data_IF_814825316106
#
_entry.id   IF_814825316106
#
_cell.length_a   1.000
_cell.length_b   1.000
_cell.length_c   1.000
_cell.angle_alpha   90.00
_cell.angle_beta   90.00
_cell.angle_gamma   90.00
#
_symmetry.space_group_name_H-M   'P 1'
#
loop_
_entity.id
_entity.type
_entity.pdbx_description
1 polymer ?
#
# COMPACT_ATOMS: atom_id res chain seq x y z
N UNK A 1 2.57 13.91 -32.77
CA UNK A 1 1.95 13.52 -31.33
C UNK A 1 1.12 14.59 -30.84
N UNK A 2 0.12 13.92 -31.17
CA UNK A 2 -1.10 14.68 -31.03
C UNK A 2 -2.11 13.98 -29.62
N UNK A 3 -2.13 15.07 -28.79
CA UNK A 3 -3.41 15.30 -27.88
C UNK A 3 -3.36 13.59 -27.09
N UNK A 4 -2.88 13.76 -25.68
CA UNK A 4 -3.41 12.94 -24.97
C UNK A 4 -4.12 14.25 -23.62
N UNK A 5 -4.93 14.96 -24.06
CA UNK A 5 -5.24 15.82 -22.61
C UNK A 5 -6.00 14.86 -21.80
N UNK A 6 -5.62 14.68 -20.62
CA UNK A 6 -5.60 13.53 -19.60
C UNK A 6 -7.39 13.86 -19.35
N UNK A 7 -8.16 13.30 -19.65
CA UNK A 7 -9.44 14.17 -19.19
C UNK A 7 -9.68 13.45 -18.07
N UNK A 8 -9.87 14.34 -16.72
CA UNK A 8 -9.87 14.39 -15.41
C UNK A 8 -11.57 12.97 -15.52
N UNK A 9 -10.88 11.92 -14.49
CA UNK A 9 -12.14 11.11 -14.35
C UNK A 9 -12.75 11.49 -12.97
N UNK A 10 -13.74 10.98 -12.81
CA UNK A 10 -14.42 10.65 -11.49
C UNK A 10 -13.73 9.89 -10.12
N UNK A 11 -12.62 9.05 -10.92
CA UNK A 11 -11.43 8.45 -10.22
C UNK A 11 -10.47 9.51 -9.66
N UNK A 12 -10.11 10.52 -10.29
CA UNK A 12 -9.37 11.73 -9.76
C UNK A 12 -9.80 12.47 -9.20
N UNK A 13 -11.21 12.68 -9.66
CA UNK A 13 -11.99 13.51 -8.02
C UNK A 13 -12.54 13.17 -7.07
N UNK A 14 -12.67 11.68 -7.07
CA UNK A 14 -12.99 10.52 -5.65
C UNK A 14 -11.66 10.83 -4.79
N UNK A 15 -10.90 10.73 -5.70
CA UNK A 15 -9.54 10.37 -4.91
C UNK A 15 -8.84 11.95 -3.87
N UNK A 16 -8.84 12.98 -4.81
CA UNK A 16 -8.70 14.28 -4.25
C UNK A 16 -9.74 14.72 -3.09
N UNK A 17 -11.15 14.24 -3.29
CA UNK A 17 -12.13 14.64 -2.66
C UNK A 17 -11.68 13.98 -0.94
N UNK A 18 -11.41 12.58 -1.08
CA UNK A 18 -11.49 11.90 0.14
C UNK A 18 -9.87 12.71 0.63
N UNK A 19 -9.00 12.57 0.09
CA UNK A 19 -7.78 13.56 0.57
C UNK A 19 -8.24 14.61 1.11
N UNK A 20 -8.78 15.63 0.43
CA UNK A 20 -9.31 16.95 1.04
C UNK A 20 -10.05 16.56 2.63
N UNK A 21 -11.27 15.63 2.51
CA UNK A 21 -11.66 15.43 3.44
C UNK A 21 -11.03 15.10 4.82
N UNK A 22 -10.11 14.16 4.34
CA UNK A 22 -8.63 13.67 5.49
C UNK A 22 -8.11 14.81 5.92
N UNK A 23 -7.35 15.48 5.03
CA UNK A 23 -6.89 16.65 5.60
C UNK A 23 -7.73 17.80 6.31
N UNK A 24 -8.72 18.15 6.00
CA UNK A 24 -9.63 19.33 6.80
C UNK A 24 -10.22 19.09 8.13
N UNK A 25 -9.83 17.46 8.09
CA UNK A 25 -10.58 16.43 9.46
C UNK A 25 -9.47 16.84 10.26
N UNK A 26 -8.26 16.98 9.84
CA UNK A 26 -6.94 17.09 10.93
C UNK A 26 -6.76 18.71 11.04
N UNK A 27 -7.65 19.51 10.81
CA UNK A 27 -7.24 20.92 10.83
C UNK A 27 -6.31 21.48 10.01
N UNK A 28 -6.14 21.16 8.83
CA UNK A 28 -4.81 21.77 8.39
C UNK A 28 -5.66 22.53 8.01
N UNK A 29 -4.15 23.93 7.37
CA UNK A 29 -4.97 25.30 6.24
C UNK A 29 -5.14 24.45 4.85
N UNK A 30 -6.38 24.86 4.46
CA UNK A 30 -6.80 24.86 2.97
C UNK A 30 -5.66 24.97 2.05
N UNK A 31 -4.78 25.99 2.29
CA UNK A 31 -3.73 26.19 1.25
C UNK A 31 -2.65 24.95 1.28
N UNK A 32 -2.63 24.39 2.61
CA UNK A 32 -1.32 23.67 2.87
C UNK A 32 -2.18 22.28 2.06
N UNK A 33 -3.09 22.09 2.20
CA UNK A 33 -4.23 20.96 1.86
C UNK A 33 -3.99 21.32 0.06
N UNK A 34 -4.59 22.44 -0.46
CA UNK A 34 -4.06 22.33 -2.07
C UNK A 34 -3.04 21.79 -2.53
N UNK A 35 -1.85 22.50 -1.84
CA UNK A 35 -0.49 22.22 -1.91
C UNK A 35 -0.10 20.36 -2.00
N UNK A 36 -0.52 19.77 -1.12
CA UNK A 36 -0.39 18.10 -0.81
C UNK A 36 -1.37 17.25 -2.12
N UNK A 37 -2.26 18.33 -2.32
CA UNK A 37 -3.74 17.58 -3.38
C UNK A 37 -2.25 17.41 -4.51
N UNK A 38 -1.85 19.01 -4.70
CA UNK A 38 -0.94 19.14 -6.38
C UNK A 38 -0.20 18.40 -6.42
N UNK A 39 0.46 17.83 -5.39
CA UNK A 39 1.65 17.39 -5.29
C UNK A 39 1.04 15.56 -5.02
N UNK A 40 0.40 15.37 -5.04
CA UNK A 40 -0.17 13.91 -5.04
C UNK A 40 -0.70 13.59 -6.26
N UNK A 41 -1.31 14.38 -6.87
CA UNK A 41 -2.22 14.09 -8.03
C UNK A 41 -1.36 13.78 -9.05
N UNK A 42 -1.70 12.23 -9.73
CA UNK A 42 -1.13 11.65 -11.03
C UNK A 42 -1.48 12.75 -12.15
N UNK A 43 -2.88 13.26 -12.47
CA UNK A 43 -3.23 13.75 -13.31
C UNK A 43 -2.82 15.35 -13.59
N UNK A 44 -2.14 15.19 -15.27
CA UNK A 44 -1.47 17.02 -15.03
C UNK A 44 -2.26 18.04 -15.37
N UNK A 45 -3.64 17.62 -15.84
CA UNK A 45 -4.51 19.04 -15.81
C UNK A 45 -5.06 19.51 -14.66
N UNK A 46 -5.01 18.41 -13.37
CA UNK A 46 -6.02 18.43 -12.53
C UNK A 46 -5.08 18.87 -11.71
N UNK A 47 -4.14 18.74 -11.73
CA UNK A 47 -2.50 19.33 -11.06
C UNK A 47 -2.44 20.94 -11.48
N UNK A 48 -2.55 21.32 -12.79
CA UNK A 48 -2.55 22.39 -13.23
C UNK A 48 -3.73 22.97 -12.30
N UNK A 49 -5.11 22.44 -12.32
CA UNK A 49 -6.13 23.31 -11.80
C UNK A 49 -5.93 23.84 -10.61
N UNK A 50 -5.49 22.27 -9.33
CA UNK A 50 -5.59 22.62 -8.20
C UNK A 50 -4.62 23.82 -7.73
N UNK A 51 -3.40 23.91 -8.64
CA UNK A 51 -2.47 25.38 -8.32
C UNK A 51 -2.82 26.74 -8.86
N UNK A 52 -3.97 26.58 -9.73
CA UNK A 52 -4.64 27.84 -9.98
C UNK A 52 -5.30 28.18 -8.57
N UNK A 53 -6.57 27.18 -7.98
CA UNK A 53 -7.68 27.08 -7.43
C UNK A 53 -6.75 27.81 -6.12
N UNK A 54 -4.83 26.71 -5.82
CA UNK A 54 -4.09 27.75 -4.54
C UNK A 54 -4.14 28.94 -5.05
N UNK A 55 -3.80 29.39 -6.15
CA UNK A 55 -3.36 30.84 -6.10
C UNK A 55 -5.00 31.88 -6.45
N UNK A 56 -5.76 31.50 -6.25
CA UNK A 56 -6.91 31.87 -6.39
C UNK A 56 -7.42 32.28 -5.03
N UNK A 57 -7.25 31.51 -4.18
CA UNK A 57 -7.41 31.39 -2.68
C UNK A 57 -6.64 32.42 -1.86
N UNK A 58 -4.94 31.90 -2.67
CA UNK A 58 -3.70 32.67 -1.80
C UNK A 58 -4.65 34.41 -2.45
N UNK A 59 -5.16 34.75 -3.05
CA UNK A 59 -5.96 36.12 -3.29
C UNK A 59 -6.94 36.47 -2.73
N UNK A 60 -7.44 35.92 -2.18
CA UNK A 60 -8.54 35.82 -1.07
C UNK A 60 -9.90 35.30 -1.76
N UNK A 61 -9.61 34.75 -2.78
CA UNK A 61 -11.10 33.80 -3.38
C UNK A 61 -11.29 33.34 -2.50
N UNK A 62 -12.78 32.58 -2.68
CA UNK A 62 -13.64 31.68 -1.83
C UNK A 62 -12.71 30.86 -2.68
N UNK A 63 -13.07 29.17 -2.07
CA UNK A 63 -12.52 27.86 -2.48
C UNK A 63 -14.13 27.93 -4.05
N UNK A 64 -15.37 27.78 -3.37
CA UNK A 64 -16.25 27.95 -4.37
C UNK A 64 -16.11 28.44 -5.52
N UNK A 65 -16.02 29.77 -5.41
CA UNK A 65 -15.56 31.02 -6.57
C UNK A 65 -14.47 30.17 -7.50
N UNK A 66 -13.04 29.51 -6.68
CA UNK A 66 -11.69 29.26 -7.51
C UNK A 66 -12.25 28.09 -8.11
N UNK A 67 -12.74 27.39 -8.04
CA UNK A 67 -12.84 25.92 -8.44
C UNK A 67 -14.40 26.36 -9.98
N UNK A 68 -15.01 26.96 -9.43
CA UNK A 68 -15.96 27.52 -10.52
C UNK A 68 -15.79 28.02 -11.81
N UNK A 69 -14.55 28.36 -12.15
CA UNK A 69 -13.53 28.54 -12.89
C UNK A 69 -13.49 27.87 -13.93
N UNK A 70 -13.40 26.43 -13.63
CA UNK A 70 -13.50 24.86 -14.57
C UNK A 70 -14.69 24.67 -14.20
N UNK A 71 -15.81 24.59 -15.16
CA UNK A 71 -17.14 24.13 -15.56
C UNK A 71 -16.91 23.31 -15.79
N UNK A 72 -15.89 22.89 -16.67
CA UNK A 72 -15.69 21.46 -17.94
C UNK A 72 -14.91 20.16 -16.60
N UNK A 73 -14.85 20.76 -15.32
CA UNK A 73 -14.05 19.72 -14.33
C UNK A 73 -15.10 19.64 -13.14
N UNK A 74 -15.69 20.58 -12.62
CA UNK A 74 -16.45 20.62 -11.13
C UNK A 74 -17.32 20.88 -11.98
N UNK A 75 -19.41 20.26 -11.65
CA UNK A 75 -20.16 20.49 -12.14
C UNK A 75 -21.11 21.40 -11.25
N UNK A 76 -21.90 22.20 -11.53
CA UNK A 76 -22.83 23.24 -10.60
C UNK A 76 -22.96 22.31 -9.16
N UNK A 77 -23.51 21.86 -9.31
CA UNK A 77 -23.64 20.67 -8.27
C UNK A 77 -22.58 20.45 -6.67
N UNK A 78 -21.04 20.37 -7.57
CA UNK A 78 -20.02 20.36 -6.64
C UNK A 78 -19.42 21.90 -6.15
N UNK A 79 -19.56 22.83 -6.96
CA UNK A 79 -20.18 24.06 -6.64
C UNK A 79 -20.66 24.49 -5.28
N UNK A 80 -22.01 24.17 -5.59
CA UNK A 80 -22.84 24.51 -4.39
C UNK A 80 -22.49 23.92 -3.33
N UNK A 81 -21.85 22.46 -3.03
CA UNK A 81 -21.70 21.71 -2.15
C UNK A 81 -20.81 22.49 -1.15
N UNK A 82 -19.60 22.81 -1.73
CA UNK A 82 -18.18 23.50 -1.53
C UNK A 82 -18.83 24.87 -0.46
N UNK A 83 -19.79 25.54 -1.10
CA UNK A 83 -19.99 26.94 -1.21
C UNK A 83 -20.93 27.01 -0.02
N UNK A 84 -21.79 25.81 0.16
CA UNK A 84 -22.61 25.19 1.89
C UNK A 84 -21.83 25.41 2.67
N UNK A 85 -20.50 24.13 2.25
CA UNK A 85 -19.27 23.63 3.51
C UNK A 85 -18.78 24.94 3.93
N UNK A 86 -18.18 25.83 3.02
CA UNK A 86 -17.26 27.00 3.51
C UNK A 86 -18.18 28.18 4.73
N UNK A 87 -19.51 27.87 4.01
CA UNK A 87 -20.46 29.11 4.70
C UNK A 87 -20.41 28.32 6.39
N UNK A 88 -20.80 27.44 6.35
CA UNK A 88 -21.09 26.68 7.26
C UNK A 88 -20.17 26.37 8.37
N UNK A 89 -18.31 26.25 7.77
CA UNK A 89 -17.09 25.57 8.44
C UNK A 89 -17.12 24.39 8.18
N UNK A 90 -18.09 23.48 7.50
CA UNK A 90 -18.08 21.96 7.52
C UNK A 90 -17.29 21.48 6.40
N UNK A 91 -16.19 21.77 5.63
CA UNK A 91 -15.64 21.05 4.42
C UNK A 91 -15.40 20.13 4.79
N UNK A 92 -14.99 19.59 5.66
CA UNK A 92 -14.82 18.04 5.97
C UNK A 92 -16.13 17.77 6.07
N UNK A 93 -16.99 17.37 6.38
CA UNK A 93 -17.95 16.30 5.52
C UNK A 93 -18.20 17.09 3.90
N UNK A 94 -18.18 17.96 3.85
CA UNK A 94 -18.94 18.49 2.06
C UNK A 94 -17.99 17.52 1.76
N UNK A 95 -16.40 17.96 1.54
CA UNK A 95 -15.94 16.66 0.55
C UNK A 95 -15.73 15.47 1.17
N UNK A 96 -15.96 15.01 2.05
CA UNK A 96 -16.63 12.96 1.87
C UNK A 96 -17.50 13.09 1.49
N UNK A 97 -18.80 14.04 1.64
CA UNK A 97 -20.27 13.72 0.92
C UNK A 97 -19.60 13.42 -0.80
N UNK A 98 -19.14 14.41 -1.22
CA UNK A 98 -18.30 14.49 -2.48
C UNK A 98 -17.54 13.36 -2.85
N UNK A 99 -16.53 12.83 -2.06
CA UNK A 99 -16.19 11.88 -2.54
C UNK A 99 -16.76 10.76 -2.26
N UNK A 100 -17.71 10.47 -1.69
CA UNK A 100 -18.47 9.16 -1.56
C UNK A 100 -19.40 9.50 -2.83
N UNK A 101 -20.07 10.63 -3.41
CA UNK A 101 -20.52 10.87 -4.79
C UNK A 101 -20.11 10.14 -6.00
N UNK A 102 -18.91 10.68 -6.33
CA UNK A 102 -17.71 10.26 -7.35
C UNK A 102 -17.64 8.76 -7.18
N UNK A 103 -17.45 8.36 -6.12
CA UNK A 103 -17.41 6.73 -5.85
C UNK A 103 -18.28 5.80 -6.06
N UNK A 104 -19.32 6.40 -5.74
CA UNK A 104 -20.69 5.79 -6.10
C UNK A 104 -20.87 5.67 -8.02
N UNK A 105 -20.63 6.55 -8.52
CA UNK A 105 -20.33 6.80 -9.94
C UNK A 105 -19.61 6.18 -10.34
N UNK A 106 -18.69 5.77 -9.95
CA UNK A 106 -17.55 4.69 -10.13
C UNK A 106 -18.26 3.38 -10.53
N UNK A 107 -18.66 2.79 -9.24
CA UNK A 107 -19.62 1.49 -8.87
C UNK A 107 -20.30 0.86 -9.77
N UNK A 108 -20.86 2.41 -11.17
CA UNK A 108 -21.88 2.06 -11.81
C UNK A 108 -21.40 1.48 -13.03
N UNK A 109 -19.78 2.15 -12.97
CA UNK A 109 -19.47 2.19 -14.37
C UNK A 109 -19.31 0.40 -14.64
N UNK A 110 -19.66 -0.06 -15.52
CA UNK A 110 -19.38 -2.05 -15.88
C UNK A 110 -17.77 -1.88 -16.37
N UNK A 111 -17.22 -2.00 -15.52
CA UNK A 111 -15.53 -2.16 -15.35
C UNK A 111 -15.27 -2.93 -16.97
N UNK A 112 -15.60 -2.24 -17.88
CA UNK A 112 -14.76 -2.63 -18.97
C UNK A 112 -12.99 -2.74 -19.35
N UNK A 113 -12.12 -2.76 -18.35
CA UNK A 113 -10.73 -2.66 -17.93
C UNK A 113 -10.23 -3.86 -17.22
N UNK A 114 -11.06 -4.61 -16.37
CA UNK A 114 -10.60 -5.54 -15.81
C UNK A 114 -9.88 -6.37 -16.15
N UNK A 115 -9.30 -6.40 -17.93
CA UNK A 115 -8.31 -7.36 -18.32
C UNK A 115 -6.96 -6.28 -18.85
N UNK A 116 -6.29 -5.64 -17.58
CA UNK A 116 -5.19 -4.76 -17.63
C UNK A 116 -4.52 -4.50 -16.18
N UNK A 117 -4.81 -5.00 -15.67
CA UNK A 117 -4.02 -5.65 -14.29
C UNK A 117 -3.90 -6.81 -14.11
N UNK A 118 -3.17 -6.95 -15.16
CA UNK A 118 -1.62 -8.34 -15.17
C UNK A 118 -0.47 -7.27 -14.85
N UNK A 119 -0.57 -7.03 -13.72
CA UNK A 119 1.23 -5.98 -13.44
C UNK A 119 1.17 -5.96 -12.27
N UNK A 120 0.49 -5.72 -11.42
CA UNK A 120 0.78 -5.04 -10.22
C UNK A 120 1.11 -6.72 -9.15
N UNK A 121 2.43 -6.78 -9.42
CA UNK A 121 3.30 -7.46 -8.34
C UNK A 121 3.26 -7.98 -7.19
N UNK A 122 2.54 -8.01 -6.19
CA UNK A 122 1.77 -7.73 -4.95
C UNK A 122 3.75 -8.26 -4.02
N UNK A 123 4.02 -7.58 -3.99
CA UNK A 123 5.77 -8.20 -3.46
C UNK A 123 5.75 -7.99 -1.73
N UNK A 124 4.61 -7.92 -2.03
CA UNK A 124 4.66 -8.37 -0.24
C UNK A 124 3.70 -9.78 0.34
N UNK A 125 3.14 -10.57 -0.94
CA UNK A 125 2.77 -11.72 -0.74
C UNK A 125 3.47 -12.63 -1.49
N UNK A 126 4.27 -12.15 -2.29
CA UNK A 126 5.73 -12.96 -3.14
C UNK A 126 6.77 -13.07 -1.63
N UNK A 127 7.06 -11.85 -1.31
CA UNK A 127 8.06 -11.57 0.12
C UNK A 127 7.57 -13.20 1.58
N UNK A 128 6.25 -12.66 2.02
CA UNK A 128 5.97 -14.19 2.59
C UNK A 128 5.84 -15.25 2.19
N UNK A 129 5.50 -15.78 1.10
CA UNK A 129 5.72 -16.95 0.61
C UNK A 129 6.82 -17.61 0.27
N UNK A 130 7.82 -16.74 0.45
CA UNK A 130 9.40 -17.36 -0.14
C UNK A 130 9.96 -17.86 1.67
N UNK A 131 9.64 -16.74 2.50
CA UNK A 131 10.38 -16.82 3.96
C UNK A 131 9.38 -18.31 4.50
N UNK A 132 7.96 -18.29 3.84
CA UNK A 132 7.68 -20.06 4.22
C UNK A 132 8.38 -21.06 3.46
N UNK A 133 8.41 -20.87 2.06
CA UNK A 133 9.27 -21.72 1.38
C UNK A 133 10.88 -21.88 2.27
N UNK A 134 11.52 -21.06 2.54
CA UNK A 134 12.90 -21.19 3.01
C UNK A 134 12.67 -21.70 4.51
N UNK A 135 11.48 -21.70 5.06
CA UNK A 135 11.55 -22.09 7.03
C UNK A 135 11.28 -23.92 6.27
N UNK A 136 10.57 -24.14 5.86
CA UNK A 136 10.17 -25.57 5.28
C UNK A 136 11.61 -26.33 4.69
N UNK A 137 12.06 -25.55 3.81
CA UNK A 137 13.47 -25.89 3.65
C UNK A 137 14.90 -26.17 4.67
N UNK A 138 14.86 -25.04 5.53
CA UNK A 138 15.89 -25.19 6.42
C UNK A 138 15.31 -26.75 7.55
N UNK A 139 13.66 -26.39 8.23
CA UNK A 139 13.28 -27.46 8.75
C UNK A 139 13.27 -28.85 8.35
N UNK A 140 13.35 -29.31 6.68
CA UNK A 140 13.95 -30.84 5.79
C UNK A 140 15.19 -31.18 5.76
N UNK A 141 16.14 -29.79 5.82
CA UNK A 141 17.91 -30.09 6.58
C UNK A 141 18.05 -30.40 7.61
N UNK A 142 17.30 -30.09 8.28
CA UNK A 142 17.42 -30.18 9.92
C UNK A 142 17.17 -31.54 10.19
N UNK A 143 15.67 -32.21 9.72
CA UNK A 143 15.39 -33.62 9.69
C UNK A 143 16.33 -34.49 9.01
N UNK A 144 16.90 -33.85 7.74
CA UNK A 144 17.62 -35.36 7.14
C UNK A 144 19.41 -35.45 7.72
N UNK A 145 19.61 -34.04 8.67
CA UNK A 145 20.79 -34.28 9.59
C UNK A 145 20.95 -35.38 11.10
N UNK A 146 20.06 -34.98 11.71
CA UNK A 146 19.15 -35.37 12.31
C UNK A 146 18.84 -37.60 12.47
N UNK A 147 18.15 -37.72 11.23
CA UNK A 147 18.29 -38.87 10.71
C UNK A 147 19.33 -39.42 10.43
N UNK A 148 20.41 -39.29 9.57
CA UNK A 148 21.72 -39.34 9.58
C UNK A 148 22.04 -39.62 10.67
N UNK A 149 22.63 -38.64 11.33
CA UNK A 149 22.89 -39.22 13.10
C UNK A 149 22.66 -40.05 13.49
N UNK A 150 21.04 -40.26 13.55
CA UNK A 150 20.64 -41.33 14.61
C UNK A 150 20.91 -42.85 13.86
N UNK A 151 20.78 -42.69 12.57
CA UNK A 151 21.01 -44.01 12.18
C UNK A 151 22.55 -44.51 12.23
N UNK A 152 23.72 -43.40 11.74
CA UNK A 152 25.14 -43.80 12.11
C UNK A 152 25.41 -44.34 13.39
N UNK A 153 24.51 -43.30 14.87
CA UNK A 153 24.99 -43.99 16.18
C UNK A 153 24.30 -45.45 16.22
N UNK A 154 23.33 -45.90 15.58
CA UNK A 154 22.52 -46.95 15.56
C UNK A 154 23.40 -48.32 14.80
N UNK A 155 24.07 -48.14 13.86
CA UNK A 155 24.95 -48.92 13.11
C UNK A 155 26.55 -48.76 13.90
N UNK A 156 27.11 -47.66 14.26
CA UNK A 156 28.26 -47.93 15.31
C UNK A 156 28.32 -48.45 16.46
N UNK A 157 26.65 -48.78 17.01
CA UNK A 157 26.42 -49.51 18.60
C UNK A 157 26.68 -51.27 18.08
N UNK A 158 26.19 -51.59 16.36
CA UNK A 158 26.78 -52.97 15.79
C UNK A 158 28.05 -53.38 14.78
N UNK A 159 29.09 -52.22 15.08
CA UNK A 159 30.22 -52.54 14.61
C UNK A 159 30.44 -51.63 13.30
N UNK A 160 29.76 -50.63 12.76
CA UNK A 160 29.64 -49.83 11.50
C UNK A 160 31.25 -49.86 11.19
N UNK A 161 30.86 -49.04 9.91
CA UNK A 161 32.02 -49.00 9.02
C UNK A 161 32.99 -47.58 9.49
N UNK A 162 34.17 -47.65 10.03
CA UNK A 162 35.01 -46.56 10.67
C UNK A 162 35.53 -45.81 9.44
N UNK A 163 34.73 -44.74 9.77
CA UNK A 163 35.14 -43.44 9.19
C UNK A 163 35.89 -42.54 9.76
N UNK A 164 37.35 -41.99 9.78
CA UNK A 164 37.85 -41.55 10.70
C UNK A 164 37.10 -39.70 11.02
N UNK A 165 36.97 -39.50 12.22
CA UNK A 165 36.14 -38.86 12.84
C UNK A 165 35.01 -38.55 13.79
N UNK A 166 35.57 -39.02 15.18
CA UNK A 166 34.52 -39.72 16.15
C UNK A 166 33.79 -37.88 16.53
N UNK A 167 33.88 -36.81 16.00
CA UNK A 167 33.73 -35.79 16.38
C UNK A 167 32.05 -34.76 15.25
N UNK A 168 32.42 -35.45 14.10
CA UNK A 168 31.42 -35.17 12.85
C UNK A 168 29.95 -35.44 13.99
N UNK A 169 29.55 -36.43 14.44
CA UNK A 169 28.04 -36.41 14.62
C UNK A 169 27.68 -35.45 15.62
N UNK A 170 28.29 -34.64 16.75
CA UNK A 170 28.32 -34.13 17.74
C UNK A 170 28.31 -32.61 17.31
N UNK A 171 28.97 -32.28 15.98
CA UNK A 171 29.04 -30.91 15.18
C UNK A 171 27.62 -30.83 14.65
N UNK A 172 27.25 -31.84 13.95
CA UNK A 172 25.83 -31.79 13.43
C UNK A 172 24.81 -31.47 14.18
N UNK A 173 24.61 -32.08 15.15
CA UNK A 173 23.54 -32.31 16.31
C UNK A 173 23.62 -30.48 16.88
N UNK A 174 24.63 -29.89 17.31
CA UNK A 174 24.91 -28.65 17.39
C UNK A 174 24.22 -27.53 16.44
N UNK A 175 24.46 -27.75 15.11
CA UNK A 175 24.49 -26.87 14.04
C UNK A 175 23.07 -27.00 14.14
N UNK A 176 22.25 -28.36 14.29
CA UNK A 176 20.46 -28.43 14.08
C UNK A 176 19.97 -27.70 14.86
N UNK A 177 20.52 -27.42 15.90
CA UNK A 177 20.00 -27.03 17.40
C UNK A 177 20.19 -25.32 16.98
N UNK A 178 21.40 -25.18 17.06
CA UNK A 178 21.55 -23.21 16.55
C UNK A 178 20.74 -22.57 15.45
N UNK A 179 20.05 -23.64 14.31
CA UNK A 179 19.32 -23.49 13.41
C UNK A 179 18.01 -23.28 13.82
N UNK A 180 17.68 -24.52 14.51
CA UNK A 180 16.16 -24.31 15.32
C UNK A 180 15.68 -23.38 15.92
N UNK A 181 16.96 -22.73 16.82
CA UNK A 181 16.66 -21.63 17.71
C UNK A 181 16.76 -20.64 17.20
N UNK A 182 17.46 -20.03 16.39
CA UNK A 182 17.02 -18.91 15.11
C UNK A 182 16.10 -18.65 14.40
N UNK A 183 15.05 -20.15 14.17
CA UNK A 183 13.76 -19.96 13.20
C UNK A 183 12.98 -19.56 14.38
N UNK A 184 12.86 -20.47 15.96
CA UNK A 184 12.35 -19.83 16.55
C UNK A 184 12.24 -18.50 17.69
N UNK A 185 13.45 -17.67 17.70
CA UNK A 185 13.42 -16.51 17.50
C UNK A 185 12.79 -15.41 16.42
N UNK A 186 13.26 -15.92 15.21
CA UNK A 186 12.89 -14.83 14.14
C UNK A 186 11.07 -14.90 14.00
N UNK A 187 10.63 -16.03 14.39
CA UNK A 187 9.27 -16.30 14.45
C UNK A 187 8.68 -15.27 15.86
N UNK A 188 9.22 -15.58 16.52
CA UNK A 188 8.46 -14.66 17.50
C UNK A 188 8.68 -13.07 17.71
N UNK A 189 10.07 -12.50 16.89
CA UNK A 189 10.07 -11.06 16.44
C UNK A 189 9.21 -10.29 15.42
N UNK A 190 8.36 -11.39 14.59
CA UNK A 190 7.30 -10.90 13.68
C UNK A 190 5.89 -10.77 14.64
N UNK A 191 6.18 -11.00 15.62
CA UNK A 191 4.41 -10.65 16.42
C UNK A 191 3.96 -9.77 17.51
N UNK A 192 5.58 -9.17 16.85
CA UNK A 192 5.77 -7.77 18.30
C UNK A 192 5.64 -6.34 17.01
N UNK A 193 5.65 -6.28 15.68
CA UNK A 193 5.46 -5.46 14.81
C UNK A 193 3.98 -5.09 14.43
#
# INVERSE_FOLDING_TARGET
>A
MADEKSSVTNADLAAVCRQFATLTKADINILEILETLRAQTTNALLREVLDQVQQDVENGHTLATSFSRYPNIFSPFFITMIREGELEGELDRVFDDLADHFEMRLGDTPDTRRGARAGVFDWEAAASAFQWIFIWLCALGAACAIGAGLIWYATAANGGPGIPGDRLPNILLFIGIILALGVLLFTRGRKRR
#
